data_IF_321266854635
#
_entry.id   IF_321266854635
#
_cell.length_a   1.000
_cell.length_b   1.000
_cell.length_c   1.000
_cell.angle_alpha   90.00
_cell.angle_beta   90.00
_cell.angle_gamma   90.00
#
_symmetry.space_group_name_H-M   'P 1'
#
loop_
_entity.id
_entity.type
_entity.pdbx_description
1 polymer ?
#
# COMPACT_ATOMS: atom_id res chain seq x y z
N UNK A 1 -42.27 12.04 3.98
CA UNK A 1 -43.63 11.68 4.80
C UNK A 1 -44.32 10.24 4.09
N UNK A 2 -43.88 9.09 4.69
CA UNK A 2 -44.25 7.66 4.47
C UNK A 2 -45.34 7.34 3.80
N UNK A 3 -45.28 6.73 2.92
CA UNK A 3 -46.89 6.20 1.75
C UNK A 3 -47.81 5.50 3.38
N UNK A 4 -46.63 4.85 4.05
CA UNK A 4 -47.63 4.10 5.24
C UNK A 4 -48.24 4.72 6.38
N UNK A 5 -47.78 5.83 6.32
CA UNK A 5 -48.61 6.86 7.20
C UNK A 5 -50.06 7.32 6.56
N UNK A 6 -49.84 7.67 5.45
CA UNK A 6 -51.47 7.55 4.59
C UNK A 6 -52.39 6.60 4.66
N UNK A 7 -52.37 5.29 5.35
CA UNK A 7 -53.11 4.08 4.82
C UNK A 7 -53.32 3.93 6.26
N UNK A 8 -53.60 4.52 7.30
CA UNK A 8 -53.80 4.15 8.47
C UNK A 8 -55.05 4.93 9.20
N UNK A 9 -55.44 5.90 8.62
CA UNK A 9 -56.01 7.69 8.74
C UNK A 9 -57.80 7.28 8.10
N UNK A 10 -58.08 6.58 6.99
CA UNK A 10 -59.29 6.05 7.03
C UNK A 10 -60.02 4.83 6.73
N UNK A 11 -60.62 4.89 8.45
CA UNK A 11 -61.55 4.00 8.72
C UNK A 11 -62.55 3.94 8.25
N UNK A 12 -63.11 2.44 7.71
CA UNK A 12 -64.22 1.76 7.43
C UNK A 12 -64.45 1.32 5.43
N UNK A 13 -64.61 0.91 4.61
CA UNK A 13 -64.62 0.17 3.99
C UNK A 13 -63.77 -0.05 2.73
N UNK A 14 -62.61 -0.92 3.26
CA UNK A 14 -61.53 -1.17 2.54
C UNK A 14 -62.01 -2.37 1.43
N UNK A 15 -62.66 -1.29 0.02
CA UNK A 15 -62.62 -1.97 -1.02
C UNK A 15 -62.00 -2.92 -1.10
N UNK A 16 -62.17 -4.14 -1.77
CA UNK A 16 -61.43 -5.55 -2.27
C UNK A 16 -60.39 -4.93 -3.21
N UNK A 17 -60.37 -3.52 -3.65
CA UNK A 17 -59.32 -2.87 -4.41
C UNK A 17 -58.48 -2.66 -3.82
N UNK A 18 -58.53 -2.09 -2.37
CA UNK A 18 -57.56 -1.46 -1.78
C UNK A 18 -56.66 -3.06 -1.06
N UNK A 19 -57.30 -3.73 -0.56
CA UNK A 19 -56.77 -4.61 -0.37
C UNK A 19 -55.85 -5.90 -1.23
N UNK A 20 -56.29 -5.01 -2.76
CA UNK A 20 -55.26 -6.10 -3.34
C UNK A 20 -53.92 -4.89 -3.94
N UNK A 21 -54.38 -4.05 -3.95
CA UNK A 21 -52.89 -2.96 -4.21
C UNK A 21 -51.96 -2.90 -2.93
N UNK A 22 -52.59 -3.27 -1.45
CA UNK A 22 -51.31 -3.47 -0.24
C UNK A 22 -51.26 -4.54 -0.29
N UNK A 23 -51.59 -5.77 -1.14
CA UNK A 23 -50.59 -6.66 -1.42
C UNK A 23 -50.06 -6.61 -2.48
N UNK A 24 -50.67 -5.98 -3.64
CA UNK A 24 -49.72 -5.66 -4.29
C UNK A 24 -47.89 -4.89 -4.39
N UNK A 25 -48.40 -3.84 -3.42
CA UNK A 25 -47.22 -2.89 -2.41
C UNK A 25 -46.59 -3.61 -1.37
N UNK A 26 -46.55 -4.66 -1.01
CA UNK A 26 -45.94 -5.24 0.11
C UNK A 26 -44.94 -6.74 -0.81
N UNK A 27 -45.71 -7.23 -1.91
CA UNK A 27 -45.10 -7.99 -2.80
C UNK A 27 -43.95 -7.53 -3.50
N UNK A 28 -43.74 -6.04 -3.90
CA UNK A 28 -43.03 -5.01 -4.64
C UNK A 28 -41.46 -4.53 -3.67
N UNK A 29 -42.63 -4.69 -2.54
CA UNK A 29 -40.94 -4.00 -1.63
C UNK A 29 -40.53 -4.57 -0.76
N UNK A 30 -40.91 -6.46 -1.51
CA UNK A 30 -40.27 -7.79 -0.90
C UNK A 30 -40.43 -7.33 0.72
N UNK A 31 -41.30 -6.96 1.54
CA UNK A 31 -41.88 -6.85 2.80
C UNK A 31 -42.55 -7.65 3.31
N UNK A 32 -42.85 -8.25 4.47
CA UNK A 32 -43.82 -8.95 4.89
C UNK A 32 -44.37 -8.19 6.49
N UNK A 33 -45.61 -8.95 7.01
CA UNK A 33 -45.92 -8.50 8.18
C UNK A 33 -46.34 -9.47 8.98
N UNK A 34 -46.28 -8.94 10.43
CA UNK A 34 -47.16 -10.28 11.31
C UNK A 34 -47.67 -9.45 12.41
N UNK A 35 -49.06 -9.79 12.73
CA UNK A 35 -49.70 -8.97 13.86
C UNK A 35 -49.84 -10.03 14.94
N UNK A 36 -49.79 -9.67 16.15
CA UNK A 36 -50.62 -10.49 17.73
C UNK A 36 -51.80 -9.70 18.00
N UNK A 37 -52.96 -10.05 17.95
CA UNK A 37 -53.96 -9.23 18.82
C UNK A 37 -54.25 -10.02 20.00
N UNK A 38 -53.84 -8.51 20.87
CA UNK A 38 -54.03 -8.90 22.09
C UNK A 38 -53.53 -7.99 22.90
N UNK A 39 -54.53 -7.44 24.45
CA UNK A 39 -54.63 -6.47 25.18
C UNK A 39 -53.70 -6.57 26.28
N UNK A 40 -52.98 -8.25 26.43
CA UNK A 40 -51.85 -8.98 27.25
C UNK A 40 -51.81 -9.73 26.54
N UNK A 41 -50.33 -9.48 26.63
CA UNK A 41 -49.09 -10.53 25.91
C UNK A 41 -48.81 -11.66 26.90
N UNK A 42 -49.32 -12.79 26.83
CA UNK A 42 -49.08 -13.86 27.66
C UNK A 42 -47.70 -14.46 26.32
N UNK A 43 -46.80 -15.42 27.09
CA UNK A 43 -46.28 -16.00 25.93
C UNK A 43 -46.24 -17.07 24.82
N UNK A 44 -47.69 -16.81 24.67
CA UNK A 44 -48.51 -17.81 23.41
C UNK A 44 -49.05 -17.04 22.63
N UNK A 45 -49.33 -16.18 22.71
CA UNK A 45 -50.11 -15.36 21.75
C UNK A 45 -50.07 -15.71 20.41
N UNK A 46 -51.59 -16.26 19.44
CA UNK A 46 -51.60 -16.56 18.03
C UNK A 46 -51.24 -15.22 17.53
N UNK A 47 -50.08 -15.28 16.65
CA UNK A 47 -49.68 -14.61 15.86
C UNK A 47 -49.89 -15.01 14.56
N UNK A 48 -50.94 -13.87 13.44
CA UNK A 48 -51.00 -13.87 12.29
C UNK A 48 -49.86 -13.26 11.83
N UNK A 49 -49.50 -14.04 10.35
CA UNK A 49 -48.04 -13.86 9.56
C UNK A 49 -48.27 -13.87 8.26
N UNK A 50 -48.20 -12.83 7.52
CA UNK A 50 -48.61 -13.11 6.38
C UNK A 50 -47.88 -13.88 5.43
N UNK A 51 -48.52 -14.17 4.01
CA UNK A 51 -47.82 -15.20 3.59
C UNK A 51 -46.47 -14.74 3.17
N UNK A 52 -46.27 -13.39 2.92
CA UNK A 52 -44.81 -12.60 2.26
C UNK A 52 -43.95 -13.22 3.32
N UNK A 53 -44.36 -12.85 4.60
CA UNK A 53 -43.26 -12.94 6.39
C UNK A 53 -43.11 -14.46 6.00
N UNK A 54 -44.25 -15.27 5.88
CA UNK A 54 -43.77 -16.42 5.90
C UNK A 54 -42.52 -16.89 4.83
N UNK A 55 -43.15 -16.84 3.54
CA UNK A 55 -42.03 -16.87 2.75
C UNK A 55 -40.40 -16.75 2.85
N UNK A 56 -40.50 -15.34 3.66
CA UNK A 56 -39.37 -14.43 3.99
C UNK A 56 -38.55 -15.34 5.32
N UNK A 57 -39.54 -15.70 5.90
CA UNK A 57 -38.81 -16.81 7.11
C UNK A 57 -38.80 -18.12 7.05
N UNK A 58 -39.10 -18.74 5.33
CA UNK A 58 -38.97 -19.69 5.58
C UNK A 58 -40.15 -20.76 6.21
N UNK A 59 -41.30 -20.25 6.63
CA UNK A 59 -42.27 -21.01 7.26
C UNK A 59 -42.84 -21.50 6.52
N UNK A 60 -43.59 -22.62 6.92
CA UNK A 60 -44.77 -23.26 6.51
C UNK A 60 -46.16 -22.52 5.91
N UNK A 61 -46.60 -22.33 5.03
CA UNK A 61 -48.54 -21.65 4.66
C UNK A 61 -49.60 -22.10 5.92
N UNK A 62 -49.37 -23.73 6.15
CA UNK A 62 -50.56 -23.75 6.87
C UNK A 62 -50.49 -23.86 8.44
N UNK A 63 -49.55 -23.65 9.48
CA UNK A 63 -48.49 -24.11 10.54
C UNK A 63 -49.47 -22.72 10.91
N UNK A 64 -49.93 -22.85 12.22
CA UNK A 64 -50.08 -22.04 13.68
C UNK A 64 -48.63 -20.96 13.68
N UNK A 65 -48.77 -20.42 13.77
CA UNK A 65 -47.47 -19.76 14.67
C UNK A 65 -47.65 -18.63 15.83
N UNK A 66 -47.53 -18.95 16.93
CA UNK A 66 -47.42 -18.17 18.49
C UNK A 66 -46.40 -17.40 18.23
N UNK A 67 -46.46 -15.92 18.99
CA UNK A 67 -45.60 -15.26 19.50
C UNK A 67 -44.19 -15.91 19.46
N UNK A 68 -44.29 -16.89 20.75
CA UNK A 68 -43.12 -17.60 20.98
C UNK A 68 -42.44 -18.20 20.17
N UNK A 69 -42.81 -18.71 18.89
CA UNK A 69 -42.63 -19.32 17.91
C UNK A 69 -41.74 -18.43 17.57
N UNK A 70 -42.02 -17.22 16.52
CA UNK A 70 -41.46 -16.01 15.93
C UNK A 70 -40.04 -15.59 17.33
N UNK A 71 -40.36 -15.26 18.15
CA UNK A 71 -38.99 -15.03 19.11
C UNK A 71 -38.10 -16.12 19.16
N UNK A 72 -38.45 -17.79 18.99
CA UNK A 72 -37.74 -19.05 18.92
C UNK A 72 -36.65 -18.53 17.44
N UNK A 73 -37.37 -18.42 16.50
CA UNK A 73 -36.90 -17.68 14.86
C UNK A 73 -35.56 -17.16 15.24
N UNK A 74 -35.87 -16.28 16.24
CA UNK A 74 -34.87 -14.69 16.39
C UNK A 74 -33.26 -15.61 16.71
N UNK A 75 -32.08 -15.15 16.02
CA UNK A 75 -31.01 -15.83 16.84
C UNK A 75 -30.61 -15.43 18.34
N UNK A 76 -29.79 -16.26 19.04
CA UNK A 76 -30.26 -15.86 20.52
C UNK A 76 -29.71 -14.47 21.24
N UNK A 77 -28.71 -13.89 20.32
CA UNK A 77 -27.82 -12.97 20.73
C UNK A 77 -29.15 -11.62 20.62
N UNK A 78 -29.61 -11.94 20.34
CA UNK A 78 -30.93 -10.65 19.81
C UNK A 78 -32.13 -10.89 20.40
N UNK A 79 -32.37 -12.08 20.75
CA UNK A 79 -33.91 -12.39 21.86
C UNK A 79 -34.30 -10.95 22.68
N UNK A 80 -32.89 -10.99 23.49
CA UNK A 80 -33.44 -9.66 24.62
C UNK A 80 -33.69 -8.22 24.17
N UNK A 81 -33.17 -8.00 22.74
CA UNK A 81 -33.94 -6.74 22.07
C UNK A 81 -34.83 -6.97 21.40
N UNK A 82 -35.33 -8.11 21.48
CA UNK A 82 -36.55 -8.31 20.37
C UNK A 82 -37.66 -8.22 21.55
N UNK A 83 -37.31 -9.14 22.64
CA UNK A 83 -38.53 -8.38 23.93
C UNK A 83 -38.86 -7.01 24.28
N UNK A 84 -37.53 -6.61 24.38
CA UNK A 84 -37.28 -5.35 24.46
C UNK A 84 -38.23 -4.32 23.45
N UNK A 85 -37.90 -4.35 22.28
CA UNK A 85 -38.52 -3.89 21.12
C UNK A 85 -40.09 -4.31 21.34
N UNK A 86 -40.31 -4.99 21.62
CA UNK A 86 -42.03 -5.51 22.18
C UNK A 86 -42.66 -4.90 23.54
N UNK A 87 -42.15 -5.13 24.58
CA UNK A 87 -42.05 -4.09 25.69
C UNK A 87 -42.21 -3.08 25.08
N UNK A 88 -41.27 -1.85 24.64
CA UNK A 88 -41.52 -0.55 24.66
C UNK A 88 -42.77 -0.40 23.97
N UNK A 89 -42.46 -0.88 22.49
CA UNK A 89 -44.18 -0.74 21.82
C UNK A 89 -45.25 -0.73 22.34
N UNK A 90 -45.30 -1.66 23.34
CA UNK A 90 -46.81 -1.82 23.96
C UNK A 90 -47.01 -0.71 24.62
N UNK A 91 -46.01 -0.14 25.79
CA UNK A 91 -45.86 0.91 26.66
C UNK A 91 -46.66 2.27 25.69
N UNK A 92 -45.88 2.52 24.97
CA UNK A 92 -45.81 3.71 24.13
C UNK A 92 -46.73 3.12 22.25
N UNK A 93 -47.91 3.57 22.72
CA UNK A 93 -49.04 2.90 21.38
C UNK A 93 -48.73 4.26 20.35
N UNK A 94 -48.92 3.97 19.31
CA UNK A 94 -48.74 4.70 18.26
C UNK A 94 -47.05 4.73 18.07
N UNK A 95 -45.59 4.83 18.99
CA UNK A 95 -44.80 4.90 18.40
C UNK A 95 -44.37 3.63 17.51
N UNK A 96 -43.41 4.09 16.52
CA UNK A 96 -42.49 2.68 15.83
C UNK A 96 -41.17 2.51 16.19
N UNK A 97 -40.67 1.57 16.48
CA UNK A 97 -39.67 1.04 16.96
C UNK A 97 -39.02 0.02 15.93
N UNK A 98 -37.86 0.21 15.56
CA UNK A 98 -36.94 -0.74 14.77
C UNK A 98 -36.27 -1.46 15.56
N UNK A 99 -35.25 -3.03 15.00
CA UNK A 99 -34.82 -3.72 15.43
C UNK A 99 -34.28 -4.46 14.07
N UNK A 100 -32.89 -4.09 13.59
CA UNK A 100 -32.31 -5.20 13.11
C UNK A 100 -31.56 -6.39 13.75
N UNK A 101 -32.01 -7.98 13.30
CA UNK A 101 -31.69 -9.02 13.71
C UNK A 101 -31.23 -9.88 12.56
N UNK A 102 -30.76 -11.33 13.25
CA UNK A 102 -30.46 -12.21 12.84
C UNK A 102 -31.82 -12.97 12.94
N UNK A 103 -32.65 -13.82 12.19
CA UNK A 103 -33.72 -14.66 11.92
C UNK A 103 -33.61 -16.02 11.04
N UNK A 104 -34.02 -16.68 11.65
CA UNK A 104 -33.70 -18.60 11.27
C UNK A 104 -34.32 -18.75 9.80
N UNK A 105 -33.97 -18.57 8.91
CA UNK A 105 -34.59 -19.04 7.40
C UNK A 105 -34.26 -20.41 7.03
N UNK A 106 -35.22 -21.66 7.07
CA UNK A 106 -35.17 -22.58 6.73
C UNK A 106 -34.04 -23.98 8.10
N UNK A 107 -33.75 -24.79 7.59
CA UNK A 107 -33.29 -25.57 8.29
C UNK A 107 -31.85 -25.38 9.41
N UNK A 108 -30.80 -24.50 9.10
CA UNK A 108 -29.76 -24.04 10.13
C UNK A 108 -29.07 -22.31 9.30
N UNK A 109 -30.32 -22.16 8.28
CA UNK A 109 -29.41 -20.75 7.81
C UNK A 109 -29.80 -19.46 9.06
N UNK A 110 -29.54 -18.71 8.80
CA UNK A 110 -29.56 -17.47 9.35
C UNK A 110 -29.48 -16.15 8.47
N UNK A 111 -30.82 -15.32 8.53
CA UNK A 111 -29.88 -13.96 7.73
C UNK A 111 -30.68 -12.64 7.91
N UNK A 112 -29.86 -11.44 7.89
CA UNK A 112 -30.13 -10.39 8.25
C UNK A 112 -31.74 -10.01 8.29
N UNK A 113 -32.53 -9.59 9.25
CA UNK A 113 -33.49 -8.87 9.03
C UNK A 113 -34.19 -7.31 9.22
N UNK A 114 -34.41 -6.62 9.41
CA UNK A 114 -35.25 -5.17 9.92
C UNK A 114 -36.24 -5.53 9.99
N UNK A 115 -36.55 -5.32 11.44
CA UNK A 115 -38.35 -5.48 12.16
C UNK A 115 -38.61 -4.51 12.41
N UNK A 116 -39.83 -3.85 11.86
CA UNK A 116 -40.31 -2.61 12.81
C UNK A 116 -42.05 -2.86 12.82
N UNK A 117 -42.11 -2.56 14.75
CA UNK A 117 -42.89 -2.79 15.57
C UNK A 117 -44.05 -1.58 16.06
N UNK A 118 -44.94 -1.72 15.66
CA UNK A 118 -46.01 -0.85 16.33
C UNK A 118 -47.11 -1.20 17.47
N UNK A 119 -47.57 -0.55 18.01
CA UNK A 119 -48.73 -1.10 18.96
C UNK A 119 -50.22 -0.22 18.78
N UNK A 120 -50.84 -0.24 18.01
CA UNK A 120 -52.28 0.32 17.61
C UNK A 120 -53.78 -0.42 18.47
N UNK A 121 -53.70 0.83 19.43
CA UNK A 121 -54.90 0.09 19.90
C UNK A 121 -56.68 1.04 19.22
N UNK A 122 -56.59 1.19 18.20
CA UNK A 122 -57.78 1.58 17.45
C UNK A 122 -58.34 0.02 16.61
N UNK A 123 -57.34 -0.74 16.48
CA UNK A 123 -58.27 -2.04 16.09
C UNK A 123 -59.35 -2.56 17.74
N UNK A 124 -60.27 -3.55 17.27
CA UNK A 124 -60.53 -4.12 18.31
C UNK A 124 -60.78 -5.88 17.67
N UNK A 125 -59.80 -6.57 18.41
CA UNK A 125 -58.92 -6.13 19.69
C UNK A 125 -58.05 -5.51 19.15
N UNK A 126 -57.23 -4.16 20.13
CA UNK A 126 -55.62 -3.70 19.69
C UNK A 126 -54.54 -5.15 19.06
N UNK A 127 -53.89 -4.52 18.43
CA UNK A 127 -52.86 -4.95 17.35
C UNK A 127 -51.69 -4.67 17.97
N UNK A 128 -50.50 -5.40 18.21
CA UNK A 128 -49.43 -5.39 18.11
C UNK A 128 -48.94 -6.07 16.37
N UNK A 129 -48.13 -4.98 15.93
CA UNK A 129 -48.17 -5.26 14.29
C UNK A 129 -46.54 -5.24 13.80
N UNK A 130 -46.31 -5.53 13.64
CA UNK A 130 -44.70 -5.97 12.91
C UNK A 130 -44.38 -6.05 11.09
N UNK A 131 -44.00 -5.04 10.43
CA UNK A 131 -43.05 -5.21 9.42
C UNK A 131 -41.76 -5.68 9.50
N UNK A 132 -41.57 -7.02 8.51
CA UNK A 132 -39.88 -7.36 8.69
C UNK A 132 -39.67 -7.45 6.73
N UNK A 133 -38.04 -6.88 6.90
CA UNK A 133 -37.73 -6.70 5.81
C UNK A 133 -36.41 -7.71 5.22
N UNK A 134 -36.11 -8.43 4.77
CA UNK A 134 -34.89 -8.87 4.57
C UNK A 134 -33.89 -8.45 4.05
N UNK A 135 -32.98 -7.79 4.72
CA UNK A 135 -31.37 -7.09 4.75
C UNK A 135 -30.32 -7.62 4.27
N UNK A 136 -30.10 -9.13 4.06
CA UNK A 136 -29.21 -9.56 4.15
C UNK A 136 -27.93 -9.24 3.08
N UNK A 137 -28.50 -9.09 1.75
CA UNK A 137 -27.41 -8.39 0.66
C UNK A 137 -26.83 -7.12 0.88
N UNK A 138 -27.79 -5.85 1.65
CA UNK A 138 -27.39 -4.57 1.77
C UNK A 138 -26.31 -4.69 3.29
N UNK A 139 -26.77 -6.00 4.00
CA UNK A 139 -25.92 -5.73 5.26
C UNK A 139 -24.57 -6.13 4.94
N UNK A 140 -24.59 -7.31 4.03
CA UNK A 140 -23.22 -8.39 3.34
C UNK A 140 -22.31 -7.33 2.65
N UNK A 141 -23.52 -6.21 1.81
CA UNK A 141 -22.20 -5.48 0.88
C UNK A 141 -21.54 -4.42 1.91
N UNK A 142 -22.19 -4.21 2.57
CA UNK A 142 -22.04 -3.14 3.62
C UNK A 142 -20.88 -3.78 4.69
N UNK A 143 -21.04 -5.14 5.07
CA UNK A 143 -19.61 -5.77 6.16
C UNK A 143 -18.77 -6.11 4.56
N UNK A 144 -18.91 -6.52 3.44
CA UNK A 144 -17.65 -6.35 2.53
C UNK A 144 -17.10 -5.31 2.63
N UNK A 145 -17.61 -3.97 2.24
CA UNK A 145 -17.05 -2.59 2.33
C UNK A 145 -16.25 -2.73 3.36
N UNK A 146 -16.63 -2.86 4.31
CA UNK A 146 -16.05 -2.55 5.67
C UNK A 146 -14.98 -3.19 5.81
N UNK A 147 -15.06 -4.44 5.74
CA UNK A 147 -13.52 -4.91 5.83
C UNK A 147 -12.83 -4.73 4.83
N UNK A 148 -12.91 -4.55 3.45
CA UNK A 148 -11.87 -3.93 2.14
C UNK A 148 -11.46 -2.58 2.59
N UNK A 149 -12.54 -1.81 2.74
CA UNK A 149 -12.24 -0.71 3.69
C UNK A 149 -10.54 -0.45 4.76
N UNK A 150 -11.04 -1.41 5.89
CA UNK A 150 -10.33 -1.74 6.90
C UNK A 150 -9.03 -2.36 6.63
N UNK A 151 -9.57 -3.01 5.64
CA UNK A 151 -8.29 -4.03 4.85
C UNK A 151 -6.94 -3.08 4.63
N UNK A 152 -7.63 -2.16 3.35
CA UNK A 152 -6.54 -1.11 2.99
C UNK A 152 -6.01 0.11 3.71
N UNK A 153 -6.65 0.50 4.27
CA UNK A 153 -6.52 1.67 5.67
C UNK A 153 -4.76 1.14 6.66
N UNK A 154 -5.47 -0.28 6.79
CA UNK A 154 -4.26 -0.75 7.64
C UNK A 154 -3.18 -1.08 7.15
N UNK A 155 -3.27 -1.67 5.66
CA UNK A 155 -1.84 -1.87 5.04
C UNK A 155 -1.93 -0.60 4.60
N UNK A 156 -1.68 -0.02 3.96
CA UNK A 156 -1.84 1.60 3.67
C UNK A 156 -0.66 2.61 4.98
N UNK A 157 -1.42 2.42 6.02
CA UNK A 157 -0.31 3.24 7.34
C UNK A 157 0.80 2.09 7.43
N UNK A 158 1.03 0.81 7.46
CA UNK A 158 2.60 -0.01 7.65
C UNK A 158 3.32 0.32 6.04
N UNK A 159 2.44 0.61 4.96
CA UNK A 159 3.27 1.31 3.60
C UNK A 159 4.08 2.78 4.31
N UNK A 160 5.65 2.67 3.89
CA UNK A 160 5.66 3.78 3.57
C UNK A 160 6.23 4.53 2.18
N UNK A 161 5.47 4.57 1.65
CA UNK A 161 5.14 4.61 0.05
C UNK A 161 4.32 5.40 -0.02
N UNK A 162 4.05 6.79 -0.72
CA UNK A 162 3.08 7.71 -1.10
C UNK A 162 2.47 7.48 -2.12
N UNK A 163 1.07 6.89 -1.48
CA UNK A 163 0.02 6.98 -2.98
C UNK A 163 -0.54 7.62 -3.45
N UNK A 164 -0.79 7.32 -4.96
CA UNK A 164 -1.62 8.71 -5.50
C UNK A 164 -2.49 7.85 -6.48
N UNK A 165 -4.00 8.36 -6.64
CA UNK A 165 -5.34 8.12 -7.28
C UNK A 165 -5.25 9.02 -8.49
N UNK A 166 -5.81 8.51 -9.51
CA UNK A 166 -6.58 9.50 -10.83
C UNK A 166 -7.92 9.00 -11.12
N UNK A 167 -8.64 9.61 -10.83
CA UNK A 167 -10.21 9.48 -11.28
C UNK A 167 -10.24 10.02 -12.69
N UNK A 168 -10.79 8.87 -13.68
CA UNK A 168 -10.55 10.04 -15.31
C UNK A 168 -11.71 9.77 -16.15
N UNK A 169 -12.09 10.94 -16.01
CA UNK A 169 -13.95 11.31 -16.44
C UNK A 169 -13.69 11.41 -18.02
N UNK A 170 -14.70 10.41 -18.36
CA UNK A 170 -14.83 10.27 -19.56
C UNK A 170 -14.29 9.26 -20.22
N UNK A 171 -13.07 8.55 -20.04
CA UNK A 171 -12.12 7.52 -20.29
C UNK A 171 -10.93 8.89 -21.11
N UNK A 172 -11.09 10.29 -20.62
CA UNK A 172 -10.04 10.85 -21.15
C UNK A 172 -9.40 11.00 -20.59
N UNK A 173 -7.83 10.83 -19.98
CA UNK A 173 -6.62 11.26 -19.29
C UNK A 173 -6.15 12.47 -19.26
N UNK A 174 -6.58 13.59 -20.17
CA UNK A 174 -5.96 14.40 -20.33
C UNK A 174 -7.54 15.86 -20.33
N UNK A 175 -8.75 15.04 -19.76
CA UNK A 175 -9.47 16.45 -19.36
C UNK A 175 -8.97 16.87 -18.01
N UNK A 176 -9.44 18.39 -17.55
CA UNK A 176 -9.14 19.06 -17.03
C UNK A 176 -9.46 19.05 -15.44
N UNK A 177 -10.82 18.50 -15.74
CA UNK A 177 -11.66 17.83 -14.35
C UNK A 177 -11.37 16.35 -13.81
N UNK A 178 -10.55 16.18 -13.94
CA UNK A 178 -10.05 15.07 -13.77
C UNK A 178 -9.22 15.02 -12.24
N UNK A 179 -10.31 13.81 -11.49
CA UNK A 179 -9.77 14.43 -9.94
C UNK A 179 -8.40 13.71 -9.35
N UNK A 180 -7.33 14.39 -8.87
CA UNK A 180 -6.06 13.28 -8.27
C UNK A 180 -6.42 13.78 -7.08
N UNK A 181 -6.03 12.36 -6.14
CA UNK A 181 -5.89 12.53 -4.64
C UNK A 181 -4.51 12.05 -4.62
N UNK A 182 -3.68 12.46 -3.46
CA UNK A 182 -2.49 12.28 -2.81
C UNK A 182 -2.48 11.76 -1.44
N UNK A 183 -2.06 10.66 -1.40
CA UNK A 183 -2.45 10.10 0.26
C UNK A 183 -1.31 11.33 1.43
N UNK A 184 -1.55 11.34 2.61
CA UNK A 184 -0.62 11.81 3.69
C UNK A 184 0.35 11.42 3.59
N UNK A 185 1.03 10.12 3.08
CA UNK A 185 2.13 9.96 3.41
C UNK A 185 2.45 10.28 1.86
N UNK A 186 1.97 10.27 0.70
CA UNK A 186 2.83 11.41 -0.66
C UNK A 186 3.12 12.80 -0.07
N UNK A 187 2.28 13.48 0.58
CA UNK A 187 2.46 14.54 1.45
C UNK A 187 3.30 14.53 2.29
N UNK A 188 3.87 14.06 3.16
CA UNK A 188 4.78 13.56 3.66
C UNK A 188 6.22 13.63 3.28
N UNK A 189 6.55 12.69 2.34
CA UNK A 189 7.58 12.26 1.53
C UNK A 189 8.11 13.51 1.18
N UNK A 190 7.51 14.11 0.51
CA UNK A 190 7.93 15.71 -0.17
C UNK A 190 7.85 16.67 0.74
N UNK A 191 7.44 16.70 1.97
CA UNK A 191 7.51 17.59 3.33
C UNK A 191 6.23 18.18 3.65
N UNK A 192 5.34 18.04 3.25
CA UNK A 192 4.19 18.59 3.44
C UNK A 192 3.04 17.67 4.06
N UNK A 193 2.42 18.94 5.10
CA UNK A 193 1.61 17.87 6.25
C UNK A 193 -0.04 18.24 5.29
N UNK A 194 -0.68 19.22 4.94
CA UNK A 194 -2.02 19.29 4.70
C UNK A 194 -2.29 19.39 3.04
N UNK A 195 -3.75 19.09 2.72
CA UNK A 195 -4.10 19.50 1.32
C UNK A 195 -3.80 21.00 0.66
N UNK A 196 -3.96 21.75 1.53
CA UNK A 196 -3.61 23.07 1.09
C UNK A 196 -2.17 23.33 0.87
N UNK A 197 -1.59 23.20 1.42
CA UNK A 197 0.13 22.92 1.24
C UNK A 197 0.27 22.12 0.02
N UNK A 198 -0.37 20.97 -0.30
CA UNK A 198 0.12 20.42 -1.48
C UNK A 198 -1.24 19.73 -2.17
N UNK A 199 -2.06 20.39 -2.80
CA UNK A 199 -4.00 20.24 -3.59
C UNK A 199 -3.61 18.99 -4.26
N UNK A 200 -5.07 18.63 -4.53
CA UNK A 200 -5.55 17.34 -5.20
C UNK A 200 -5.32 17.68 -6.46
N UNK A 201 -4.15 18.14 -7.18
CA UNK A 201 -4.27 18.30 -8.68
C UNK A 201 -2.63 17.98 -9.23
N UNK A 202 -2.72 17.68 -10.12
CA UNK A 202 -1.89 17.25 -11.29
C UNK A 202 -0.51 17.97 -11.05
N UNK A 203 -0.87 19.47 -11.07
CA UNK A 203 0.40 20.51 -11.13
C UNK A 203 0.70 20.14 -9.77
N UNK A 204 0.40 19.90 -8.59
CA UNK A 204 1.52 19.90 -7.27
C UNK A 204 2.47 18.72 -7.08
N UNK A 205 2.45 17.79 -8.46
CA UNK A 205 3.71 16.85 -8.78
C UNK A 205 4.11 17.23 -9.58
N UNK A 206 3.19 17.91 -10.77
CA UNK A 206 4.68 17.96 -12.02
C UNK A 206 5.34 19.45 -12.34
N UNK A 207 4.83 20.48 -11.11
CA UNK A 207 5.36 21.56 -11.14
C UNK A 207 6.58 21.37 -10.07
N UNK A 208 7.14 20.22 -9.55
CA UNK A 208 8.17 19.46 -9.00
C UNK A 208 9.23 18.35 -9.70
N UNK A 209 8.64 18.55 -10.55
CA UNK A 209 9.78 17.45 -11.23
C UNK A 209 10.88 18.16 -11.68
N UNK A 210 12.04 17.60 -11.22
CA UNK A 210 13.04 18.48 -11.55
C UNK A 210 13.37 18.77 -13.33
N UNK A 211 13.69 19.70 -13.92
CA UNK A 211 14.14 20.28 -15.59
C UNK A 211 14.35 19.22 -16.33
N UNK A 212 15.34 18.34 -16.08
CA UNK A 212 16.04 17.63 -16.77
C UNK A 212 15.04 16.17 -17.11
N UNK A 213 14.00 15.73 -15.91
CA UNK A 213 13.23 14.72 -16.37
C UNK A 213 11.96 14.96 -16.30
N UNK A 214 11.63 16.15 -16.21
CA UNK A 214 10.10 16.83 -16.64
C UNK A 214 9.38 15.92 -17.50
N UNK A 215 9.99 16.20 -18.65
CA UNK A 215 9.53 15.81 -20.28
C UNK A 215 9.15 14.34 -20.04
N UNK A 216 10.43 13.42 -19.76
CA UNK A 216 10.29 11.96 -19.40
C UNK A 216 9.51 11.62 -18.42
N UNK A 217 9.13 12.13 -18.10
CA UNK A 217 8.26 11.90 -16.37
C UNK A 217 6.75 11.77 -16.86
N UNK A 218 6.51 13.27 -17.46
CA UNK A 218 5.24 13.32 -18.12
C UNK A 218 4.86 12.64 -19.31
N UNK A 219 5.92 12.35 -20.38
CA UNK A 219 6.07 11.35 -21.21
C UNK A 219 5.50 9.82 -21.04
N UNK A 220 5.99 9.42 -20.23
CA UNK A 220 5.73 8.21 -19.88
C UNK A 220 4.67 8.14 -18.96
N UNK A 221 3.89 9.02 -17.96
CA UNK A 221 2.34 8.75 -17.54
C UNK A 221 1.40 8.88 -18.89
N UNK A 222 1.68 10.34 -19.39
CA UNK A 222 0.67 10.26 -20.83
C UNK A 222 0.95 8.93 -21.76
N UNK A 223 1.82 8.48 -21.80
CA UNK A 223 1.85 7.14 -23.17
C UNK A 223 1.48 5.95 -22.55
N UNK A 224 1.58 5.66 -20.76
CA UNK A 224 0.75 4.85 -19.85
C UNK A 224 -0.69 4.74 -20.22
N UNK A 225 -1.43 5.87 -19.89
CA UNK A 225 -2.80 5.91 -19.82
C UNK A 225 -3.20 5.87 -21.53
N UNK A 226 -2.79 6.60 -22.21
CA UNK A 226 -3.42 6.06 -23.55
C UNK A 226 -3.11 5.24 -24.42
N UNK A 227 -2.22 4.48 -23.75
CA UNK A 227 -2.16 3.35 -24.49
C UNK A 227 -3.22 1.84 -23.79
N UNK A 228 -4.33 2.03 -25.03
CA UNK A 228 -5.35 1.23 -25.13
C UNK A 228 -5.32 -0.27 -24.72
N UNK A 229 -4.12 -0.17 -25.40
CA UNK A 229 -3.63 -1.77 -25.03
C UNK A 229 -3.44 -2.34 -23.50
N UNK A 230 -3.39 -1.39 -23.04
CA UNK A 230 -2.50 -1.90 -21.51
C UNK A 230 -1.16 -2.44 -21.11
N UNK A 231 -0.37 -2.57 -22.18
CA UNK A 231 1.07 -2.91 -22.25
C UNK A 231 2.06 -2.24 -22.06
N UNK A 232 1.84 -1.11 -21.92
CA UNK A 232 2.51 0.39 -21.61
C UNK A 232 2.65 0.33 -20.07
N UNK A 233 3.44 -0.21 -19.35
CA UNK A 233 3.77 -0.18 -17.80
C UNK A 233 3.82 1.20 -17.52
N UNK A 234 3.64 1.62 -16.17
CA UNK A 234 4.31 2.92 -15.96
C UNK A 234 5.24 2.79 -14.31
N UNK A 235 6.78 2.84 -14.16
CA UNK A 235 7.63 2.25 -13.32
C UNK A 235 8.65 3.39 -13.86
N UNK A 236 8.77 4.57 -13.34
CA UNK A 236 9.69 5.57 -13.81
C UNK A 236 10.43 5.88 -12.48
N UNK A 237 11.79 6.38 -12.76
CA UNK A 237 12.34 7.16 -11.86
C UNK A 237 13.11 8.55 -12.14
N UNK A 238 12.63 9.31 -11.20
CA UNK A 238 13.09 10.91 -11.35
C UNK A 238 12.59 11.60 -9.98
N UNK A 239 13.37 12.65 -10.52
CA UNK A 239 13.91 13.57 -9.03
C UNK A 239 12.43 14.55 -8.96
N UNK A 240 11.87 14.61 -7.66
CA UNK A 240 11.14 15.67 -7.28
C UNK A 240 12.13 16.83 -6.22
N UNK A 241 10.82 17.70 -6.60
CA UNK A 241 11.43 19.13 -5.52
C UNK A 241 11.01 19.03 -4.37
N UNK A 242 11.95 18.62 -3.15
CA UNK A 242 10.84 18.79 -1.88
C UNK A 242 10.88 19.97 -1.17
N UNK A 243 9.96 20.25 0.19
CA UNK A 243 9.47 21.69 0.32
C UNK A 243 10.76 22.38 0.37
N UNK A 244 11.64 21.58 1.34
CA UNK A 244 12.74 22.24 1.71
C UNK A 244 13.84 22.91 0.75
N UNK A 245 13.25 22.77 -1.01
CA UNK A 245 13.75 23.08 -2.01
C UNK A 245 15.07 22.30 -2.88
N UNK A 246 15.15 21.05 -2.03
CA UNK A 246 16.00 20.14 -2.26
C UNK A 246 15.92 18.90 -3.35
N UNK A 247 16.13 18.52 -4.54
CA UNK A 247 15.53 17.67 -4.98
C UNK A 247 15.88 15.94 -4.67
N UNK A 248 15.46 15.30 -4.44
CA UNK A 248 15.11 14.06 -4.06
C UNK A 248 14.79 12.89 -4.93
N UNK A 249 15.36 11.35 -5.09
CA UNK A 249 15.17 10.50 -6.29
C UNK A 249 13.98 10.26 -5.54
N UNK A 250 13.22 9.54 -6.47
CA UNK A 250 11.46 8.85 -6.40
C UNK A 250 10.99 7.53 -6.86
N UNK A 251 10.59 6.54 -7.04
CA UNK A 251 10.36 5.96 -8.29
C UNK A 251 8.68 6.04 -8.55
N UNK A 252 7.97 6.16 -9.29
CA UNK A 252 7.20 6.39 -9.11
C UNK A 252 6.44 4.62 -10.27
N UNK A 253 5.16 3.97 -9.33
CA UNK A 253 4.68 2.94 -10.06
C UNK A 253 3.52 2.81 -10.43
N UNK A 254 2.70 2.49 -11.57
CA UNK A 254 1.14 2.86 -11.43
C UNK A 254 0.36 1.63 -11.91
N UNK A 255 -0.71 1.59 -12.11
CA UNK A 255 -1.43 0.54 -12.94
C UNK A 255 -2.54 1.23 -12.68
N UNK A 256 -3.61 1.16 -14.34
CA UNK A 256 -4.63 1.90 -14.62
C UNK A 256 -5.97 0.61 -14.75
N UNK A 257 -6.93 0.44 -14.14
CA UNK A 257 -8.44 -0.29 -14.57
C UNK A 257 -8.72 0.33 -16.04
N UNK A 258 -9.35 -0.33 -16.51
CA UNK A 258 -9.83 -0.51 -18.30
C UNK A 258 -11.05 -0.60 -18.10
N UNK A 259 -11.96 -0.34 -19.16
CA UNK A 259 -13.35 -0.92 -19.62
C UNK A 259 -12.58 -2.06 -20.55
N UNK A 260 -13.61 -2.83 -21.06
CA UNK A 260 -13.10 -4.09 -22.41
C UNK A 260 -12.47 -3.81 -23.45
N UNK A 261 -12.88 -2.18 -24.11
CA UNK A 261 -12.30 -1.96 -24.45
C UNK A 261 -10.68 -1.20 -24.77
N UNK A 262 -10.49 -1.41 -23.42
CA UNK A 262 -8.96 -0.10 -23.21
C UNK A 262 -9.01 0.70 -22.55
N UNK A 263 -10.52 1.60 -23.00
CA UNK A 263 -10.58 2.81 -22.18
C UNK A 263 -9.77 3.12 -20.83
N UNK A 264 -9.12 3.73 -20.27
CA UNK A 264 -8.84 4.06 -18.87
C UNK A 264 -9.71 4.91 -18.43
N UNK A 265 -10.25 4.00 -16.91
CA UNK A 265 -11.19 4.46 -15.86
C UNK A 265 -10.72 5.15 -14.95
N UNK A 266 -9.47 4.33 -14.19
CA UNK A 266 -8.58 5.17 -13.12
C UNK A 266 -7.63 4.57 -12.81
N UNK A 267 -6.38 5.29 -12.54
CA UNK A 267 -5.30 4.98 -12.58
C UNK A 267 -4.54 5.32 -10.72
N UNK A 268 -3.95 4.27 -10.64
CA UNK A 268 -3.64 4.46 -9.05
C UNK A 268 -2.52 3.92 -9.53
N UNK A 269 -1.59 4.20 -7.98
CA UNK A 269 -0.16 3.90 -7.85
C UNK A 269 0.98 4.18 -6.86
N UNK A 270 2.10 4.54 -6.65
CA UNK A 270 3.17 4.35 -5.35
C UNK A 270 4.13 5.28 -6.78
N UNK A 271 4.17 6.35 -4.96
CA UNK A 271 5.60 7.02 -4.94
C UNK A 271 6.86 6.11 -3.84
N UNK A 272 7.97 5.65 -4.24
CA UNK A 272 8.81 5.35 -3.12
C UNK A 272 10.15 6.06 -3.20
N UNK A 273 10.46 6.33 -2.13
CA UNK A 273 11.80 7.36 -1.94
C UNK A 273 12.83 6.14 -2.03
N UNK A 274 13.57 6.45 -3.29
CA UNK A 274 14.60 5.48 -3.20
C UNK A 274 16.22 6.24 -3.71
N UNK A 275 16.48 7.70 -2.55
CA UNK A 275 17.60 8.46 -2.49
C UNK A 275 18.23 7.36 -1.70
N UNK A 276 18.60 6.78 -0.51
CA UNK A 276 19.17 5.51 -0.08
C UNK A 276 19.68 4.66 -0.76
N UNK A 277 19.02 3.83 -1.86
CA UNK A 277 19.08 3.11 -2.91
C UNK A 277 20.73 3.89 -3.98
N UNK A 278 19.93 4.75 -4.32
CA UNK A 278 20.87 6.16 -4.93
C UNK A 278 22.53 6.18 -5.07
N UNK A 279 22.09 6.59 -3.27
CA UNK A 279 23.26 7.24 -2.58
C UNK A 279 24.50 5.87 -2.17
N UNK A 280 23.65 4.63 -1.63
CA UNK A 280 24.47 3.06 -1.50
C UNK A 280 25.33 2.91 -3.25
N UNK A 281 24.42 3.20 -4.19
CA UNK A 281 25.24 3.00 -5.36
C UNK A 281 26.17 3.53 -5.98
N UNK A 282 26.28 5.24 -5.48
CA UNK A 282 27.71 6.05 -5.61
C UNK A 282 28.32 5.57 -4.66
N UNK A 283 28.32 5.50 -3.55
CA UNK A 283 29.54 5.01 -2.66
C UNK A 283 30.05 3.84 -3.36
N UNK A 284 29.11 2.41 -3.35
CA UNK A 284 29.99 1.38 -4.31
C UNK A 284 31.07 2.04 -5.54
N UNK A 285 30.32 2.53 -6.19
CA UNK A 285 30.96 3.20 -7.55
C UNK A 285 32.62 4.18 -7.75
N UNK A 286 32.11 4.91 -6.41
CA UNK A 286 33.56 5.40 -6.00
C UNK A 286 34.52 4.38 -4.79
N UNK A 287 33.95 3.42 -4.78
CA UNK A 287 34.85 2.76 -3.93
C UNK A 287 35.73 2.21 -4.85
N UNK A 288 34.90 1.55 -6.05
CA UNK A 288 35.33 0.64 -6.88
C UNK A 288 36.35 1.28 -8.12
N UNK A 289 35.81 2.60 -8.07
CA UNK A 289 37.25 3.68 -8.80
C UNK A 289 37.82 3.88 -8.05
N UNK A 290 38.00 3.62 -6.81
CA UNK A 290 39.29 4.21 -5.92
C UNK A 290 40.22 3.17 -5.87
N UNK A 291 39.70 1.76 -6.03
CA UNK A 291 40.53 0.54 -6.03
C UNK A 291 41.28 0.68 -7.11
N UNK A 292 40.14 0.84 -8.21
CA UNK A 292 40.84 0.91 -9.28
C UNK A 292 42.03 1.72 -9.52
N UNK A 293 42.39 2.80 -9.34
CA UNK A 293 42.78 3.89 -8.91
C UNK A 293 44.25 3.12 -8.16
N UNK A 294 44.13 3.02 -7.13
CA UNK A 294 45.32 2.28 -6.45
C UNK A 294 45.86 1.27 -7.06
N UNK A 295 45.46 0.59 -7.28
CA UNK A 295 46.01 -0.81 -8.07
C UNK A 295 46.86 -0.26 -9.38
N UNK A 296 46.63 0.85 -9.94
CA UNK A 296 47.48 1.24 -11.12
C UNK A 296 48.60 1.96 -10.64
N UNK A 297 48.33 2.60 -9.68
CA UNK A 297 49.17 3.53 -8.84
C UNK A 297 49.96 2.78 -8.06
N UNK A 298 49.94 1.30 -7.47
CA UNK A 298 50.37 0.05 -7.28
C UNK A 298 51.39 -0.06 -7.89
N UNK A 299 50.66 -0.64 -9.16
CA UNK A 299 51.76 -1.39 -10.63
C UNK A 299 52.55 0.03 -10.89
N UNK A 300 52.21 1.24 -10.70
CA UNK A 300 53.71 1.97 -11.38
C UNK A 300 54.32 1.96 -10.34
N UNK A 301 54.19 2.01 -9.49
CA UNK A 301 55.42 1.95 -8.50
C UNK A 301 56.15 0.42 -8.55
N UNK A 302 55.30 -0.43 -8.83
CA UNK A 302 56.53 -1.76 -8.81
C UNK A 302 57.33 -1.55 -9.90
N UNK A 303 56.79 -1.01 -11.16
CA UNK A 303 57.84 -1.12 -12.08
C UNK A 303 59.01 -0.03 -12.16
N UNK A 304 58.82 1.40 -10.87
CA UNK A 304 59.84 1.98 -10.64
C UNK A 304 60.58 1.47 -9.81
N UNK A 305 60.52 0.51 -8.90
CA UNK A 305 61.04 0.03 -7.94
C UNK A 305 61.64 -0.91 -8.42
N UNK A 306 61.10 -2.28 -8.92
CA UNK A 306 62.00 -2.66 -10.37
C UNK A 306 63.52 -2.44 -10.91
N UNK A 307 63.16 -1.35 -11.68
CA UNK A 307 64.07 -0.29 -12.13
C UNK A 307 65.04 0.01 -11.46
N UNK A 308 64.23 0.71 -10.23
CA UNK A 308 65.93 1.23 -9.58
C UNK A 308 66.66 -0.06 -9.09
N UNK A 309 65.98 -0.91 -8.69
CA UNK A 309 66.92 -2.50 -8.31
C UNK A 309 68.11 -2.75 -9.28
N UNK A 310 67.45 -2.75 -10.55
CA UNK A 310 68.64 -3.00 -11.45
C UNK A 310 69.88 -1.80 -11.47
N UNK A 311 69.38 -0.93 -11.37
CA UNK A 311 70.29 0.29 -11.52
C UNK A 311 71.14 0.23 -9.84
N UNK A 312 71.03 -0.23 -9.14
CA UNK A 312 71.79 -0.48 -7.94
C UNK A 312 72.47 -1.25 -7.81
N UNK A 313 72.18 -3.06 -8.48
CA UNK A 313 73.21 -4.10 -8.79
C UNK A 313 73.79 -3.26 -9.93
N UNK A 314 73.86 -2.49 -10.92
CA UNK A 314 74.70 -2.09 -11.63
C UNK A 314 75.56 -1.42 -10.98
N UNK A 315 75.55 -0.10 -10.34
CA UNK A 315 76.09 0.65 -9.49
C UNK A 315 77.50 -0.16 -8.90
N UNK A 316 76.61 -1.41 -8.17
CA UNK A 316 77.34 -2.33 -7.23
C UNK A 316 78.41 -3.19 -7.93
N UNK A 317 77.88 -3.65 -9.50
CA UNK A 317 79.43 -3.85 -10.11
C UNK A 317 79.74 -3.21 -10.52
N UNK A 318 79.92 -2.12 -10.94
CA UNK A 318 81.07 -0.71 -11.42
C UNK A 318 81.95 -0.52 -10.28
N UNK A 319 80.78 -0.59 -9.06
CA UNK A 319 81.86 0.06 -8.01
C UNK A 319 82.87 -0.66 -7.92
N UNK A 320 82.27 -2.43 -7.66
CA UNK A 320 83.55 -3.57 -7.58
C UNK A 320 84.84 -3.45 -8.28
N UNK A 321 84.40 -3.25 -9.91
CA UNK A 321 85.21 -3.34 -10.94
C UNK A 321 85.85 -2.02 -10.35
N UNK A 322 85.76 -0.92 -9.96
CA UNK A 322 86.91 0.11 -9.57
C UNK A 322 87.50 0.21 -8.82
N UNK A 323 86.82 -1.24 -7.50
CA UNK A 323 87.98 -1.52 -6.10
C UNK A 323 88.92 -2.01 -6.63
N UNK A 324 88.60 -2.90 -7.70
CA UNK A 324 89.71 -3.87 -8.33
C UNK A 324 90.62 -2.79 -9.16
N UNK A 325 90.18 -2.50 -9.73
CA UNK A 325 91.13 -1.01 -10.44
C UNK A 325 92.12 -0.60 -9.71
N UNK A 326 91.80 0.06 -8.58
CA UNK A 326 92.21 1.28 -7.24
C UNK A 326 93.30 0.34 -6.79
N UNK A 327 92.71 -1.29 -6.69
CA UNK A 327 93.87 -2.14 -5.60
C UNK A 327 95.07 -2.16 -6.81
N UNK A 328 94.52 -2.54 -8.16
CA UNK A 328 95.41 -2.84 -9.50
C UNK A 328 96.90 -1.58 -9.31
N UNK A 329 96.39 -0.60 -9.06
CA UNK A 329 97.06 0.77 -9.17
C UNK A 329 97.78 1.08 -7.99
N UNK A 330 97.63 0.20 -7.17
CA UNK A 330 98.75 0.09 -5.84
C UNK A 330 98.26 1.80 -4.82
N UNK A 331 99.41 2.16 -4.59
CA UNK A 331 99.96 3.45 -3.74
C UNK A 331 98.93 4.81 -4.36
N UNK A 332 99.09 4.71 -5.27
CA UNK A 332 98.27 5.87 -6.19
C UNK A 332 96.57 5.49 -6.24
N UNK A 333 96.39 3.92 -6.05
CA UNK A 333 94.53 3.85 -6.21
C UNK A 333 94.15 3.87 -4.63
N UNK A 334 94.67 4.15 -3.52
CA UNK A 334 94.33 4.38 -2.30
C UNK A 334 93.07 5.41 -2.34
N UNK A 335 92.73 6.82 -2.72
CA UNK A 335 91.60 7.62 -3.06
C UNK A 335 90.69 6.62 -3.72
N UNK A 336 91.03 6.03 -4.95
CA UNK A 336 89.94 5.54 -5.37
C UNK A 336 88.91 4.94 -4.98
N UNK A 337 89.66 4.00 -3.83
CA UNK A 337 89.46 2.54 -3.33
C UNK A 337 88.58 2.71 -2.29
N UNK A 338 88.55 3.72 -1.42
CA UNK A 338 87.40 4.82 -0.57
C UNK A 338 86.36 5.49 -1.33
N UNK A 339 86.27 5.54 -2.69
CA UNK A 339 84.95 6.32 -3.57
C UNK A 339 84.90 5.29 -3.66
N UNK A 340 85.08 3.64 -4.38
CA UNK A 340 84.76 3.16 -4.79
C UNK A 340 83.83 1.86 -3.47
N UNK A 341 84.47 2.14 -2.63
CA UNK A 341 83.71 1.54 -1.04
C UNK A 341 82.86 2.37 -0.83
N UNK A 342 82.43 3.74 -0.87
CA UNK A 342 81.20 4.31 -0.38
C UNK A 342 80.40 4.20 -1.75
N UNK A 343 80.78 3.88 -3.21
CA UNK A 343 79.43 3.87 -3.84
C UNK A 343 79.04 2.61 -3.93
N UNK A 344 79.88 1.34 -3.54
CA UNK A 344 79.42 0.48 -3.10
C UNK A 344 78.38 0.24 -2.27
N UNK A 345 78.58 0.81 -0.63
CA UNK A 345 77.77 0.89 0.16
C UNK A 345 76.59 1.60 -0.33
N UNK A 346 76.46 3.07 -0.45
CA UNK A 346 75.69 3.08 -1.71
C UNK A 346 74.58 2.45 -1.93
N UNK A 347 75.15 1.79 -2.95
CA UNK A 347 74.46 0.91 -3.97
C UNK A 347 73.44 -0.29 -3.11
N UNK A 348 73.86 -0.92 -2.01
CA UNK A 348 73.69 -2.06 -1.21
C UNK A 348 72.45 -1.32 -0.52
N UNK A 349 72.57 0.02 0.32
CA UNK A 349 71.73 0.69 1.18
C UNK A 349 70.87 1.10 0.37
N UNK A 350 70.02 1.43 -0.66
CA UNK A 350 69.70 1.49 -2.16
C UNK A 350 68.84 -0.04 -2.45
N UNK A 351 69.57 -1.16 -2.67
CA UNK A 351 68.80 -2.69 -2.29
C UNK A 351 67.92 -2.63 -1.73
N UNK A 352 68.19 -2.44 -0.58
CA UNK A 352 68.05 -2.76 0.36
C UNK A 352 66.22 -1.76 0.74
N UNK A 353 66.13 -0.40 0.38
CA UNK A 353 65.44 0.49 0.45
C UNK A 353 63.97 -0.11 -0.05
N UNK A 354 64.84 -0.59 -1.61
CA UNK A 354 63.91 -1.27 -2.70
C UNK A 354 63.32 -2.45 -2.13
N UNK A 355 64.05 -3.23 -1.49
CA UNK A 355 63.29 -4.16 -1.10
C UNK A 355 62.31 -4.26 -0.30
N UNK A 356 62.60 -2.93 0.89
CA UNK A 356 61.49 -2.69 1.61
C UNK A 356 60.61 -2.12 0.87
N UNK A 357 60.68 -1.43 0.38
CA UNK A 357 58.95 -0.37 -0.62
C UNK A 357 58.30 -1.65 -1.03
N UNK A 358 59.29 -2.64 -2.08
CA UNK A 358 58.35 -3.65 -2.45
C UNK A 358 57.75 -4.74 -1.24
N UNK A 359 58.42 -5.02 -0.84
CA UNK A 359 57.29 -5.59 0.92
C UNK A 359 56.37 -4.51 1.21
N UNK A 360 56.08 -3.40 1.22
CA UNK A 360 55.29 -2.46 1.65
C UNK A 360 53.96 -2.79 0.27
N UNK A 361 54.30 -2.21 -0.74
CA UNK A 361 53.32 -2.62 -2.18
C UNK A 361 52.69 -3.89 -1.84
N UNK A 362 53.24 -5.00 -1.55
CA UNK A 362 52.86 -6.79 -1.82
C UNK A 362 52.04 -6.38 -0.70
N UNK A 363 51.81 -6.00 0.48
CA UNK A 363 51.19 -5.50 1.54
C UNK A 363 49.83 -4.77 1.20
N UNK A 364 50.19 -3.87 0.41
CA UNK A 364 48.71 -2.84 -0.01
C UNK A 364 47.92 -3.75 -0.97
N UNK A 365 48.60 -4.03 -2.37
CA UNK A 365 47.80 -4.87 -3.33
C UNK A 365 47.29 -6.03 -3.04
N UNK A 366 47.78 -7.02 -1.52
CA UNK A 366 46.76 -8.18 -1.03
C UNK A 366 45.73 -7.38 0.24
N UNK A 367 45.97 -6.37 0.52
CA UNK A 367 45.07 -5.64 1.05
C UNK A 367 43.65 -5.32 0.38
N UNK A 368 44.32 -4.15 -0.76
CA UNK A 368 43.02 -4.62 -1.90
C UNK A 368 42.44 -5.56 -2.81
N UNK A 369 43.18 -6.80 -2.64
CA UNK A 369 42.31 -8.17 -2.82
C UNK A 369 41.53 -8.92 -2.09
N UNK A 370 42.11 -8.42 -1.13
CA UNK A 370 40.94 -9.05 0.00
C UNK A 370 39.51 -9.02 0.42
N UNK A 371 39.48 -7.49 0.03
CA UNK A 371 37.94 -7.27 -0.19
C UNK A 371 37.34 -7.93 -1.27
N UNK A 372 37.92 -8.86 -1.75
CA UNK A 372 36.53 -9.87 -3.07
C UNK A 372 36.24 -11.15 -2.27
N UNK A 373 36.68 -11.45 -0.78
CA UNK A 373 36.20 -12.47 -0.77
C UNK A 373 35.38 -12.59 0.87
N UNK A 374 34.08 -11.96 0.77
CA UNK A 374 32.87 -12.26 1.68
C UNK A 374 32.25 -13.20 1.11
N UNK A 375 32.23 -14.44 1.93
CA UNK A 375 31.09 -15.08 1.39
C UNK A 375 29.68 -14.84 1.43
N UNK A 376 28.89 -14.99 0.79
CA UNK A 376 27.58 -15.04 0.90
C UNK A 376 27.12 -16.13 1.83
N UNK A 377 26.10 -15.33 2.92
CA UNK A 377 25.78 -16.49 4.01
C UNK A 377 24.13 -15.19 3.88
#
# INVERSE_FOLDING_TARGET
>A
MDIAEKFIDETLDVDHSDTTLLKCIMNLSQKGYWYVETTDLKSDAPAFVSPEARQLMGLPLQKEVGLSSLIQMIHADFREAFKGLISHTLKHSGDEKLLRCLIKTGANTFQWFCIRASYSREFTPPRLVAVIENTEEETSQSRKFDIVSTRFDLSREMLNDGLWDLDIIGGNPLNPDNVFWWSPQFRKLLGFETIEEFPDVMDSWASRLHPDDKQNALDAFVNHLMDFSGKTGFDIEYRLKLRSGEYRWFQARGQTKRAPDGTPLRAVGALIDIQGRKDRGRHEESEVRRNIQTAETAKEIAELVSENGIIAAQIKLISLNASIEAARAGVHGRGFSVIASAIRGLAERTADITGHISRLQMRISNSASGIEKSPEQ
#
